data_IF_288628537883
#
_entry.id   IF_288628537883
#
_cell.length_a   1.000
_cell.length_b   1.000
_cell.length_c   1.000
_cell.angle_alpha   90.00
_cell.angle_beta   90.00
_cell.angle_gamma   90.00
#
_symmetry.space_group_name_H-M   'P 1'
#
loop_
_entity.id
_entity.type
_entity.pdbx_description
1 polymer ?
#
# COMPACT_ATOMS: atom_id res chain seq x y z
N UNK A 1 1.11 26.08 20.26
CA UNK A 1 0.44 24.77 21.10
C UNK A 1 0.70 24.06 19.89
N UNK A 2 1.18 22.25 19.95
CA UNK A 2 1.41 21.44 19.07
C UNK A 2 0.26 20.41 19.42
N UNK A 3 -0.68 20.89 18.37
CA UNK A 3 -2.10 19.90 18.61
C UNK A 3 -1.75 18.31 18.61
N UNK A 4 -2.03 17.67 19.91
CA UNK A 4 -2.41 16.29 19.89
C UNK A 4 -2.78 15.74 18.92
N UNK A 5 -2.60 16.13 17.84
CA UNK A 5 -2.57 15.14 16.19
C UNK A 5 -2.57 13.64 16.61
N UNK A 6 -3.90 12.72 16.36
CA UNK A 6 -4.03 11.24 16.09
C UNK A 6 -3.35 10.43 14.52
N UNK A 7 -2.26 9.77 15.09
CA UNK A 7 -1.54 9.41 13.45
C UNK A 7 -1.95 7.82 13.64
N UNK A 8 -2.57 7.46 12.02
CA UNK A 8 -2.66 6.40 11.50
C UNK A 8 -0.91 6.06 10.95
N UNK A 9 -0.45 5.02 11.63
CA UNK A 9 1.04 4.91 10.42
C UNK A 9 0.48 3.37 9.92
N UNK A 10 0.88 2.95 8.40
CA UNK A 10 0.67 1.82 7.82
C UNK A 10 2.34 1.72 7.44
N UNK A 11 2.80 0.54 7.82
CA UNK A 11 3.53 -0.22 7.08
C UNK A 11 3.55 -1.32 6.49
N UNK A 12 3.70 -1.32 5.36
CA UNK A 12 3.71 -2.83 4.15
C UNK A 12 4.92 -2.92 3.86
N UNK A 13 5.45 -4.22 4.80
CA UNK A 13 6.64 -5.52 4.87
C UNK A 13 6.31 -6.17 3.83
N UNK A 14 7.42 -7.36 3.66
CA UNK A 14 7.40 -8.49 2.54
C UNK A 14 6.42 -9.51 2.89
N UNK A 15 6.15 -9.55 4.61
CA UNK A 15 5.54 -10.83 4.98
C UNK A 15 3.77 -9.82 5.31
N UNK A 16 3.84 -9.25 5.98
CA UNK A 16 3.05 -8.40 6.80
C UNK A 16 3.00 -7.14 6.51
N UNK A 17 1.94 -6.56 7.26
CA UNK A 17 1.00 -5.32 7.38
C UNK A 17 1.13 -4.94 8.82
N UNK A 18 1.49 -3.78 9.26
CA UNK A 18 1.18 -3.30 10.42
C UNK A 18 0.30 -2.15 10.38
N UNK A 19 -0.29 -1.89 11.02
CA UNK A 19 -1.05 -0.66 11.58
C UNK A 19 -1.12 -0.36 12.61
N UNK A 20 -1.08 1.28 13.29
CA UNK A 20 -0.98 1.81 14.56
C UNK A 20 -2.01 3.18 14.43
N UNK A 21 -2.81 3.20 15.51
CA UNK A 21 -3.00 4.98 15.94
C UNK A 21 -2.85 4.81 17.26
N UNK A 22 -2.19 6.23 17.34
CA UNK A 22 -1.84 6.64 18.85
C UNK A 22 -1.67 8.49 18.35
N UNK A 23 -1.33 8.77 19.53
CA UNK A 23 -0.95 9.78 20.30
C UNK A 23 0.41 10.30 20.37
N UNK A 24 1.31 10.96 20.43
CA UNK A 24 2.52 11.35 20.31
C UNK A 24 3.63 10.18 20.33
N UNK A 25 3.51 9.45 21.57
CA UNK A 25 4.51 8.38 22.00
C UNK A 25 3.71 7.04 22.42
N UNK A 26 2.43 7.23 22.42
CA UNK A 26 1.41 6.18 23.30
C UNK A 26 0.53 5.05 22.07
N UNK A 27 0.78 4.24 21.79
CA UNK A 27 0.19 3.50 20.79
C UNK A 27 -1.29 3.17 21.38
N UNK A 28 -2.39 3.41 20.88
CA UNK A 28 -3.89 2.67 21.18
C UNK A 28 -4.55 2.09 20.73
N UNK A 29 -4.37 2.25 19.60
CA UNK A 29 -4.51 0.89 18.42
C UNK A 29 -3.22 0.11 17.55
N UNK A 30 -2.76 -1.40 18.14
CA UNK A 30 -1.82 -1.95 16.60
C UNK A 30 -2.14 -3.10 16.50
N UNK A 31 -2.14 -3.49 15.62
CA UNK A 31 -2.36 -5.06 14.40
C UNK A 31 -1.21 -4.83 13.62
N UNK A 32 -0.52 -6.23 13.44
CA UNK A 32 -0.39 -6.87 12.69
C UNK A 32 -1.55 -7.93 11.80
N UNK A 33 -0.98 -7.93 10.23
CA UNK A 33 -1.97 -8.71 9.34
C UNK A 33 -0.75 -9.11 8.85
N UNK A 34 -1.08 -10.97 8.27
CA UNK A 34 -0.13 -11.37 7.23
C UNK A 34 -0.55 -11.02 5.83
N UNK A 35 0.14 -10.23 4.97
CA UNK A 35 -0.39 -9.24 4.02
C UNK A 35 0.89 -8.70 3.66
N UNK A 36 1.73 -9.12 2.79
CA UNK A 36 3.07 -8.34 2.32
C UNK A 36 2.96 -8.37 1.19
N UNK A 37 4.07 -7.55 0.63
CA UNK A 37 4.47 -7.24 -0.73
C UNK A 37 4.71 -8.43 -1.34
N UNK A 38 5.96 -9.13 -0.52
CA UNK A 38 6.15 -10.48 -0.95
C UNK A 38 5.35 -11.48 -1.11
N UNK A 39 4.44 -11.38 0.30
CA UNK A 39 4.02 -13.03 0.11
C UNK A 39 2.33 -12.25 -0.98
N UNK A 40 2.04 -11.68 -1.55
CA UNK A 40 1.03 -11.15 -2.08
C UNK A 40 1.43 -11.67 -3.84
N UNK A 41 2.60 -11.10 -3.69
CA UNK A 41 3.27 -11.11 -5.17
C UNK A 41 3.06 -12.67 -5.87
N UNK A 42 3.46 -13.77 -4.90
CA UNK A 42 3.70 -15.31 -4.99
C UNK A 42 2.60 -15.82 -5.07
N UNK A 43 1.18 -14.97 -4.42
CA UNK A 43 0.16 -16.15 -4.35
C UNK A 43 -0.90 -15.30 -5.50
N UNK A 44 -0.84 -13.88 -5.44
CA UNK A 44 -1.73 -13.40 -6.37
C UNK A 44 -1.32 -12.97 -7.87
N UNK A 45 -0.28 -12.92 -8.38
CA UNK A 45 0.87 -12.08 -9.33
C UNK A 45 1.37 -13.21 -10.06
N UNK A 46 1.15 -14.51 -9.72
CA UNK A 46 2.21 -16.12 -10.36
C UNK A 46 2.57 -15.61 -11.71
N UNK A 47 3.69 -16.14 -11.72
CA UNK A 47 4.65 -15.67 -13.39
C UNK A 47 4.57 -14.23 -13.96
N UNK A 48 4.34 -13.58 -12.54
CA UNK A 48 4.61 -11.85 -13.29
C UNK A 48 3.44 -11.12 -13.50
N UNK A 49 2.30 -12.19 -13.88
CA UNK A 49 1.34 -11.62 -14.93
C UNK A 49 0.78 -10.56 -14.03
N UNK A 50 0.24 -9.42 -14.85
CA UNK A 50 -0.41 -7.99 -14.47
C UNK A 50 -1.85 -8.18 -15.08
N UNK A 51 -3.09 -8.51 -14.56
CA UNK A 51 -4.26 -8.25 -15.31
C UNK A 51 -5.51 -7.99 -14.05
N UNK A 52 -6.57 -7.08 -14.45
CA UNK A 52 -7.64 -6.47 -13.27
C UNK A 52 -8.04 -7.32 -12.51
N UNK A 53 -8.31 -8.95 -13.61
CA UNK A 53 -8.66 -10.01 -12.59
C UNK A 53 -7.50 -10.33 -11.17
N UNK A 54 -6.37 -10.03 -11.24
CA UNK A 54 -5.19 -10.35 -10.53
C UNK A 54 -5.06 -9.63 -9.08
N UNK A 55 -5.34 -8.06 -9.82
CA UNK A 55 -5.67 -7.17 -8.87
C UNK A 55 -6.55 -7.04 -7.64
N UNK A 56 -7.75 -6.80 -8.60
CA UNK A 56 -9.21 -7.85 -7.34
C UNK A 56 -8.86 -8.84 -6.58
N UNK A 57 -8.41 -9.56 -7.10
CA UNK A 57 -8.18 -10.99 -6.39
C UNK A 57 -6.87 -10.62 -4.64
N UNK A 58 -5.81 -10.03 -5.26
CA UNK A 58 -5.31 -8.95 -3.91
C UNK A 58 -5.47 -8.33 -3.25
N UNK A 59 -6.24 -7.40 -4.08
CA UNK A 59 -7.20 -6.20 -3.09
C UNK A 59 -8.69 -7.08 -2.06
N UNK A 60 -9.71 -7.56 -2.76
CA UNK A 60 -10.45 -8.60 -1.90
C UNK A 60 -9.65 -9.01 -0.67
N UNK A 61 -8.15 -9.47 -0.82
CA UNK A 61 -7.41 -10.83 0.25
C UNK A 61 -7.52 -9.86 1.51
N UNK A 62 -6.70 -8.68 1.06
CA UNK A 62 -6.28 -7.49 1.73
C UNK A 62 -7.58 -7.19 2.85
N UNK A 63 -8.56 -6.76 1.93
CA UNK A 63 -10.01 -6.36 2.93
C UNK A 63 -10.42 -7.62 3.41
N UNK A 64 -10.11 -9.02 3.09
CA UNK A 64 -10.56 -10.03 4.23
C UNK A 64 -9.66 -9.78 5.49
N UNK A 65 -8.53 -9.30 5.31
CA UNK A 65 -7.71 -9.42 6.22
C UNK A 65 -7.98 -8.25 7.60
N UNK A 66 -7.90 -7.23 6.84
CA UNK A 66 -8.62 -6.44 7.41
C UNK A 66 -9.61 -6.42 8.64
N UNK A 67 -10.72 -7.53 8.11
CA UNK A 67 -12.07 -6.78 7.54
C UNK A 67 -12.24 -6.97 9.41
N UNK A 68 -11.52 -7.87 10.29
CA UNK A 68 -11.78 -7.95 11.77
C UNK A 68 -10.92 -6.47 12.71
N UNK A 69 -10.80 -5.86 12.05
CA UNK A 69 -10.08 -4.48 12.44
C UNK A 69 -10.61 -3.37 12.37
N UNK A 70 -11.14 -3.55 11.11
CA UNK A 70 -11.66 -2.44 10.29
C UNK A 70 -12.87 -1.36 10.96
N UNK A 71 -13.84 -2.07 11.28
CA UNK A 71 -14.46 -1.09 12.17
C UNK A 71 -14.15 -0.17 13.22
N UNK A 72 -13.08 -1.00 14.20
CA UNK A 72 -12.21 -0.30 15.65
C UNK A 72 -11.72 1.06 14.83
N UNK A 73 -10.94 0.67 13.80
CA UNK A 73 -9.87 1.72 13.53
C UNK A 73 -11.13 2.62 12.87
N UNK A 74 -11.59 3.03 12.29
CA UNK A 74 -12.98 3.98 11.87
C UNK A 74 -13.47 4.25 12.80
N UNK A 75 -14.07 3.53 13.57
CA UNK A 75 -14.47 4.33 15.06
C UNK A 75 -13.39 4.76 15.94
N UNK A 76 -12.06 4.82 16.03
CA UNK A 76 -11.24 5.50 16.26
C UNK A 76 -10.62 7.01 15.65
N UNK A 77 -10.96 6.52 14.74
CA UNK A 77 -10.53 7.85 13.50
C UNK A 77 -8.81 8.29 13.88
N UNK A 78 -8.38 9.23 12.93
CA UNK A 78 -7.12 9.71 12.76
C UNK A 78 -7.21 11.21 12.07
N UNK A 79 -6.31 11.96 12.57
CA UNK A 79 -6.17 13.26 12.04
C UNK A 79 -5.22 13.44 10.59
N UNK A 80 -3.89 12.36 10.75
CA UNK A 80 -3.39 12.24 9.82
C UNK A 80 -3.01 10.50 9.28
N UNK A 81 -2.51 10.37 8.40
CA UNK A 81 -2.26 9.00 7.94
C UNK A 81 -0.71 9.28 7.63
N UNK A 82 0.02 8.48 8.29
CA UNK A 82 1.55 8.31 7.48
C UNK A 82 1.62 6.91 6.81
N UNK A 83 2.48 6.51 6.12
CA UNK A 83 3.03 5.22 5.23
C UNK A 83 4.35 5.71 5.81
N UNK A 84 4.62 4.15 5.89
CA UNK A 84 6.38 3.72 5.92
C UNK A 84 6.55 2.63 5.11
N UNK A 85 7.94 1.67 5.31
CA UNK A 85 8.61 0.84 4.23
C UNK A 85 8.67 1.42 2.81
N UNK A 86 9.69 0.67 2.58
CA UNK A 86 9.71 0.95 0.81
C UNK A 86 8.54 0.59 0.07
N UNK A 87 7.73 -0.20 0.56
CA UNK A 87 6.13 -0.12 -0.11
C UNK A 87 5.84 1.85 -1.05
N UNK A 88 5.63 2.08 0.58
CA UNK A 88 4.71 3.06 0.68
C UNK A 88 5.74 4.30 -0.23
N UNK A 89 7.05 4.28 -0.06
CA UNK A 89 7.92 5.06 -0.57
C UNK A 89 7.94 5.17 -2.31
N UNK A 90 7.85 3.86 -2.51
CA UNK A 90 7.72 3.49 -4.23
C UNK A 90 6.74 3.96 -4.78
N UNK A 91 5.77 3.81 -3.77
CA UNK A 91 4.20 4.20 -4.47
C UNK A 91 4.35 5.96 -4.51
N UNK A 92 5.06 6.66 -3.61
CA UNK A 92 4.98 8.23 -3.35
C UNK A 92 6.30 8.50 -4.97
N UNK A 93 7.48 7.96 -4.82
CA UNK A 93 7.85 7.85 -6.01
C UNK A 93 7.91 7.75 -7.77
N UNK A 94 6.72 6.82 -7.73
CA UNK A 94 5.88 6.51 -8.79
C UNK A 94 4.91 7.46 -9.16
N UNK A 95 4.45 8.11 -8.00
CA UNK A 95 3.19 9.05 -8.12
C UNK A 95 3.65 10.58 -8.82
N UNK A 96 5.02 10.92 -8.34
CA UNK A 96 5.74 11.98 -8.75
C UNK A 96 6.36 11.48 -9.92
N UNK A 97 6.88 10.31 -10.65
CA UNK A 97 6.84 10.62 -11.70
C UNK A 97 6.25 10.25 -13.08
N UNK A 98 4.75 9.97 -12.27
CA UNK A 98 3.37 10.17 -13.11
C UNK A 98 2.98 11.75 -13.01
N UNK A 99 3.09 12.80 -12.46
CA UNK A 99 3.44 13.94 -12.59
C UNK A 99 2.43 14.64 -11.12
N UNK A 100 2.58 13.98 -10.35
CA UNK A 100 1.22 14.58 -8.70
C UNK A 100 2.67 14.83 -7.87
N UNK A 101 2.83 16.18 -7.59
CA UNK A 101 4.00 16.65 -7.31
C UNK A 101 4.10 17.21 -5.70
N UNK A 102 3.13 16.99 -4.99
CA UNK A 102 2.65 17.57 -3.73
C UNK A 102 3.08 15.86 -2.77
N UNK A 103 3.59 14.61 -3.48
CA UNK A 103 3.78 13.79 -2.50
C UNK A 103 2.98 13.13 -1.77
N UNK A 104 1.33 13.24 -1.78
CA UNK A 104 -0.07 12.27 -1.34
C UNK A 104 -0.20 11.58 -1.94
N UNK A 105 -0.51 9.88 -1.37
CA UNK A 105 -1.20 9.18 -1.37
C UNK A 105 -2.67 8.97 -1.29
N UNK A 106 -3.51 9.48 -2.67
CA UNK A 106 -4.78 8.71 -2.15
C UNK A 106 -5.66 7.90 -2.77
N UNK A 107 -6.78 7.44 -2.83
CA UNK A 107 -7.55 6.20 -3.19
C UNK A 107 -7.52 6.46 -4.70
N UNK A 108 -7.97 7.77 -5.14
CA UNK A 108 -7.47 8.10 -6.99
C UNK A 108 -6.54 7.85 -7.41
N UNK A 109 -5.41 8.16 -6.84
CA UNK A 109 -3.97 8.37 -7.33
C UNK A 109 -3.27 6.70 -7.35
N UNK A 110 -4.22 6.08 -6.22
CA UNK A 110 -3.65 4.91 -6.13
C UNK A 110 -4.82 4.04 -7.48
N UNK A 111 -5.63 4.02 -7.84
CA UNK A 111 -6.95 3.52 -8.85
C UNK A 111 -5.85 3.90 -9.78
N UNK A 112 -5.79 5.26 -10.41
CA UNK A 112 -4.93 5.26 -11.94
C UNK A 112 -3.71 4.57 -11.72
N UNK A 113 -2.90 4.54 -10.00
CA UNK A 113 -1.59 3.82 -10.37
C UNK A 113 -2.20 1.76 -11.12
N UNK A 114 -3.52 1.26 -10.67
CA UNK A 114 -3.55 0.21 -10.66
C UNK A 114 -3.60 0.16 -12.11
N UNK A 115 -4.57 1.23 -12.84
CA UNK A 115 -5.40 1.17 -14.08
C UNK A 115 -3.93 1.39 -15.02
N UNK A 116 -2.88 2.29 -14.84
CA UNK A 116 -1.60 2.23 -15.60
C UNK A 116 -1.14 0.62 -15.45
N UNK A 117 -0.56 0.32 -14.12
CA UNK A 117 -0.26 -1.09 -14.16
C UNK A 117 -0.62 -2.52 -14.80
N UNK A 118 -2.21 -2.15 -15.05
CA UNK A 118 -3.01 -3.15 -15.96
C UNK A 118 -2.74 -3.01 -17.40
N UNK A 119 -2.09 -1.84 -17.65
CA UNK A 119 -1.45 -1.71 -19.61
C UNK A 119 -0.26 -2.24 -19.67
N UNK A 120 0.44 -3.15 -18.23
CA UNK A 120 1.89 -3.99 -18.74
C UNK A 120 0.78 -5.83 -18.49
N UNK A 121 1.73 -6.60 -19.45
CA UNK A 121 1.15 -7.61 -19.45
C UNK A 121 2.02 -8.65 -18.03
N UNK A 122 3.30 -8.13 -17.83
CA UNK A 122 4.11 -8.68 -17.12
C UNK A 122 4.63 -7.76 -15.94
N UNK A 123 5.27 -8.25 -14.28
CA UNK A 123 6.13 -7.42 -13.53
C UNK A 123 7.18 -6.99 -14.64
N UNK A 124 7.83 -7.60 -15.14
CA UNK A 124 9.08 -7.68 -15.88
C UNK A 124 8.79 -6.70 -17.10
N UNK A 125 7.87 -5.97 -17.77
CA UNK A 125 7.60 -5.27 -18.68
C UNK A 125 7.41 -3.60 -17.80
N UNK A 126 7.07 -3.98 -16.46
CA UNK A 126 6.89 -2.19 -15.85
C UNK A 126 7.73 -1.32 -16.03
N UNK A 127 7.48 -0.10 -16.45
CA UNK A 127 8.26 1.01 -16.94
C UNK A 127 7.60 1.89 -16.49
N UNK A 128 7.77 2.29 -15.33
CA UNK A 128 7.46 3.90 -14.34
C UNK A 128 8.12 4.19 -14.11
N UNK A 129 8.53 5.89 -14.12
CA UNK A 129 9.49 6.83 -13.71
C UNK A 129 9.32 6.78 -12.24
N UNK A 130 10.45 6.48 -11.44
CA UNK A 130 10.57 6.16 -9.82
C UNK A 130 10.44 5.09 -9.70
N UNK A 131 10.22 4.05 -10.28
CA UNK A 131 10.04 2.82 -9.62
C UNK A 131 11.68 2.09 -10.46
N UNK A 132 12.33 1.68 -9.34
CA UNK A 132 13.40 0.89 -9.43
C UNK A 132 13.55 -0.62 -9.60
N UNK A 133 14.20 -0.92 -10.21
CA UNK A 133 14.53 -2.63 -10.53
C UNK A 133 14.83 -2.99 -9.41
N UNK A 134 15.11 -3.23 -8.67
CA UNK A 134 14.57 -3.50 -7.22
C UNK A 134 13.66 -3.75 -6.40
N UNK A 135 12.59 -2.77 -6.38
CA UNK A 135 11.47 -2.54 -6.21
C UNK A 135 10.46 -3.22 -7.21
N UNK A 136 10.58 -3.12 -8.82
CA UNK A 136 9.78 -4.21 -9.35
C UNK A 136 8.92 -5.19 -9.21
N UNK A 137 10.11 -6.18 -8.65
CA UNK A 137 9.21 -7.08 -8.80
C UNK A 137 8.20 -7.36 -7.37
N UNK A 138 8.27 -7.05 -6.65
CA UNK A 138 7.15 -6.62 -5.76
C UNK A 138 6.07 -5.37 -5.37
N UNK A 139 6.38 -4.71 -7.00
CA UNK A 139 5.27 -3.48 -6.39
C UNK A 139 4.04 -3.60 -7.01
N UNK A 140 3.38 -4.12 -8.25
CA UNK A 140 2.24 -4.24 -8.28
C UNK A 140 1.62 -4.98 -6.93
N UNK A 141 2.25 -6.02 -6.13
CA UNK A 141 1.06 -6.38 -5.28
C UNK A 141 1.33 -5.40 -3.96
N UNK A 142 2.14 -4.40 -3.66
CA UNK A 142 2.73 -3.70 -2.85
C UNK A 142 1.16 -2.57 -3.07
N UNK A 143 0.91 -2.13 -4.02
CA UNK A 143 -0.31 -1.10 -4.53
C UNK A 143 -1.34 -1.71 -4.37
N UNK A 144 -1.74 -3.29 -4.31
CA UNK A 144 -2.67 -3.67 -4.49
C UNK A 144 -3.31 -3.76 -2.86
#
# INVERSE_FOLDING_TARGET
>A
QVESNSKLVVDIGGGSTEMIIGQEFEPELLNSKQMGCVSFTQQYFKNGKLSSKNFSKAMLAAEQKLESIATKYRKKGWDIALGSSGTIKAIQEVLIGLGFEDGLITAKRLSKLIDTLNEFASIDDIQLAGLTDERKPVFAAGVA
#
